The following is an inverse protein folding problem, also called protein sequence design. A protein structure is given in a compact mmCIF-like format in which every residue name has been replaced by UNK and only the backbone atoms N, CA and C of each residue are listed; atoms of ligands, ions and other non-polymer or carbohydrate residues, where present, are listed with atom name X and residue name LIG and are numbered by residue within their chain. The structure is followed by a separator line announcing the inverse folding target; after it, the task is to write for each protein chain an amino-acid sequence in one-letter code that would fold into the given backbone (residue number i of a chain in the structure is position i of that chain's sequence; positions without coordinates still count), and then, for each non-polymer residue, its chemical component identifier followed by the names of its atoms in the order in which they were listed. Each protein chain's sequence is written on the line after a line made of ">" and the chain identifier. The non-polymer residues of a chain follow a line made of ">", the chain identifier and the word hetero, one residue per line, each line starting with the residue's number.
data_IF_690362643918
#
_entry.id   IF_690362643918
#
_cell.length_a   1.000
_cell.length_b   1.000
_cell.length_c   1.000
_cell.angle_alpha   90.00
_cell.angle_beta   90.00
_cell.angle_gamma   90.00
#
_symmetry.space_group_name_H-M   'P 1'
#
loop_
_entity.id
_entity.type
_entity.pdbx_description
1 polymer ?
#
# COMPACT_ATOMS: atom_id res chain seq x y z
N UNK A 1 21.05 13.51 14.68
CA UNK A 1 19.75 13.81 14.09
C UNK A 1 18.77 12.95 14.44
N UNK A 2 18.90 11.98 13.47
CA UNK A 2 17.99 10.86 13.12
C UNK A 2 17.57 10.08 14.64
N UNK A 3 18.08 9.82 16.05
CA UNK A 3 18.03 8.93 16.57
C UNK A 3 16.79 8.55 17.13
N UNK A 4 15.66 9.43 17.51
CA UNK A 4 14.25 9.28 17.68
C UNK A 4 13.38 8.47 16.47
N UNK A 5 13.91 9.03 15.28
CA UNK A 5 13.66 8.33 13.98
C UNK A 5 13.52 6.70 14.19
N UNK A 6 14.78 6.59 14.31
CA UNK A 6 15.13 5.03 14.25
C UNK A 6 14.61 4.62 15.23
N UNK A 7 14.72 4.81 16.54
CA UNK A 7 13.93 3.96 17.59
C UNK A 7 12.33 3.73 17.14
N UNK A 8 11.70 5.06 16.75
CA UNK A 8 10.36 4.81 16.32
C UNK A 8 10.06 3.73 15.24
N UNK A 9 11.42 3.84 14.23
CA UNK A 9 10.92 2.54 13.36
C UNK A 9 11.63 0.66 13.71
N UNK A 10 12.59 0.96 14.89
CA UNK A 10 12.06 -0.50 15.82
C UNK A 10 11.08 -0.77 16.58
N UNK A 11 10.04 0.02 16.84
CA UNK A 11 8.99 -0.32 17.33
C UNK A 11 8.04 -1.03 16.83
N UNK A 12 6.83 -1.94 17.46
CA UNK A 12 6.06 -2.69 16.50
C UNK A 12 4.95 -2.00 16.35
N UNK A 13 4.33 -0.89 17.02
CA UNK A 13 3.31 -0.01 16.73
C UNK A 13 3.34 0.93 15.16
N UNK A 14 4.89 0.74 14.81
CA UNK A 14 5.35 1.35 13.33
C UNK A 14 4.64 0.85 11.78
N UNK A 15 4.32 -0.43 12.26
CA UNK A 15 3.29 -1.15 11.38
C UNK A 15 2.31 -0.22 10.85
N UNK A 16 1.39 0.89 11.56
CA UNK A 16 0.38 1.35 11.54
C UNK A 16 0.80 2.40 10.68
N UNK A 17 2.18 2.98 10.70
CA UNK A 17 2.70 4.24 10.15
C UNK A 17 3.21 4.36 8.98
N UNK A 18 2.51 4.72 8.08
CA UNK A 18 3.05 5.21 6.60
C UNK A 18 3.38 6.58 6.44
N UNK A 19 3.91 7.11 5.59
CA UNK A 19 4.88 8.73 5.42
C UNK A 19 4.60 8.93 3.94
N UNK A 20 3.99 9.40 3.42
CA UNK A 20 3.96 9.68 1.91
C UNK A 20 5.04 11.32 1.53
N UNK A 21 5.37 10.74 0.28
CA UNK A 21 6.58 11.95 -0.19
C UNK A 21 6.11 11.67 -1.48
N UNK A 22 6.68 12.49 -2.88
CA UNK A 22 6.92 13.81 -2.29
C UNK A 22 5.37 14.84 -2.19
N UNK A 23 5.50 16.10 -2.28
CA UNK A 23 4.33 16.79 -2.70
C UNK A 23 3.95 16.46 -3.71
N UNK A 24 2.24 16.91 -4.53
CA UNK A 24 1.79 16.97 -5.60
C UNK A 24 0.98 18.65 -5.67
N UNK A 25 0.79 18.98 -7.37
CA UNK A 25 0.46 20.17 -7.56
C UNK A 25 -1.00 19.85 -7.36
N UNK A 26 -1.67 21.04 -6.95
CA UNK A 26 -3.32 21.31 -6.66
C UNK A 26 -4.09 21.69 -7.53
N UNK A 27 -3.18 22.93 -8.21
CA UNK A 27 -4.12 24.07 -8.89
C UNK A 27 -2.73 24.38 -9.72
N UNK A 28 -3.30 24.55 -11.23
CA UNK A 28 -2.31 25.18 -12.06
C UNK A 28 -2.31 26.42 -12.26
N UNK A 29 -1.05 27.29 -12.24
CA UNK A 29 -1.36 28.95 -11.87
C UNK A 29 -2.55 29.85 -12.95
N UNK A 30 -3.19 30.79 -12.40
CA UNK A 30 -4.19 31.51 -13.00
C UNK A 30 -3.18 32.12 -14.61
N UNK A 31 -4.14 31.80 -15.29
CA UNK A 31 -3.37 32.49 -16.90
C UNK A 31 -4.91 32.92 -17.73
N UNK A 32 -4.53 33.43 -18.13
CA UNK A 32 -5.90 34.29 -19.04
C UNK A 32 -6.47 33.53 -20.03
N UNK A 33 -5.84 32.53 -20.43
CA UNK A 33 -6.26 31.28 -21.74
C UNK A 33 -6.35 30.07 -21.11
N UNK A 34 -5.88 29.62 -19.88
CA UNK A 34 -5.53 28.14 -19.33
C UNK A 34 -6.23 28.29 -18.06
N UNK A 35 -6.62 28.93 -17.42
CA UNK A 35 -7.23 28.74 -16.14
C UNK A 35 -7.91 30.32 -15.86
N UNK A 36 -8.58 30.94 -16.45
CA UNK A 36 -9.20 32.48 -16.53
C UNK A 36 -9.87 32.81 -15.47
N UNK A 37 -10.05 33.77 -14.82
CA UNK A 37 -10.72 34.35 -13.83
C UNK A 37 -11.69 35.49 -14.47
N UNK A 38 -12.89 35.72 -13.50
CA UNK A 38 -13.56 37.00 -14.08
C UNK A 38 -13.72 38.28 -13.79
N UNK A 39 -14.03 39.26 -14.88
CA UNK A 39 -13.18 40.50 -14.38
C UNK A 39 -12.74 41.08 -14.83
N UNK A 40 -11.26 40.68 -14.40
CA UNK A 40 -9.90 41.10 -14.58
C UNK A 40 -9.02 40.29 -14.93
N UNK A 41 -7.92 40.68 -16.20
CA UNK A 41 -7.05 39.67 -16.70
C UNK A 41 -5.78 39.41 -15.51
N UNK A 42 -5.57 38.31 -15.20
CA UNK A 42 -4.72 37.82 -13.90
C UNK A 42 -4.04 36.98 -14.74
N UNK A 43 -3.01 37.22 -14.41
CA UNK A 43 -1.62 35.85 -14.55
C UNK A 43 -1.04 36.51 -13.54
N UNK A 44 -0.93 34.97 -12.97
CA UNK A 44 -0.10 34.75 -12.05
C UNK A 44 1.69 33.91 -12.45
N UNK A 45 2.80 35.09 -11.67
CA UNK A 45 3.70 34.49 -11.67
C UNK A 45 4.02 34.05 -11.12
N UNK A 46 4.88 32.86 -11.55
CA UNK A 46 5.40 31.71 -10.65
C UNK A 46 7.11 31.19 -10.68
N UNK A 47 7.86 32.44 -11.37
CA UNK A 47 8.60 31.71 -12.14
C UNK A 47 10.09 31.97 -11.00
N UNK A 48 9.86 32.70 -9.95
CA UNK A 48 10.63 33.00 -8.86
C UNK A 48 11.15 31.76 -8.00
N UNK A 49 9.86 31.34 -7.12
CA UNK A 49 10.61 30.14 -6.45
C UNK A 49 9.60 28.66 -6.61
N UNK A 50 9.59 27.57 -6.39
CA UNK A 50 8.03 26.71 -6.69
C UNK A 50 7.68 26.53 -5.53
N UNK A 51 7.69 26.82 -4.49
CA UNK A 51 7.48 27.11 -3.02
C UNK A 51 5.83 28.02 -3.78
N UNK A 52 5.87 29.10 -4.55
CA UNK A 52 4.62 29.80 -4.70
C UNK A 52 3.75 28.44 -5.58
N UNK A 53 3.67 27.77 -5.89
CA UNK A 53 2.53 26.61 -6.83
C UNK A 53 2.12 26.39 -5.55
N UNK A 54 0.72 25.78 -5.75
CA UNK A 54 -0.56 25.32 -4.50
C UNK A 54 0.16 24.03 -4.35
N UNK A 55 1.16 23.92 -3.56
CA UNK A 55 1.51 22.46 -3.29
C UNK A 55 0.73 21.62 -2.51
N UNK A 56 0.07 20.39 -2.93
CA UNK A 56 -0.77 19.74 -1.69
C UNK A 56 0.01 18.46 -0.95
N UNK A 57 -0.68 17.92 0.22
CA UNK A 57 -0.28 16.91 0.88
C UNK A 57 -0.57 15.32 -0.02
N UNK A 58 0.37 14.80 -0.49
CA UNK A 58 -0.17 13.31 -1.27
C UNK A 58 -0.78 12.47 -0.21
N UNK A 59 -0.51 12.46 1.25
CA UNK A 59 -1.59 11.30 1.79
C UNK A 59 -3.10 11.32 1.48
N UNK A 60 -3.50 12.86 0.60
CA UNK A 60 -4.76 12.09 0.15
C UNK A 60 -4.81 11.71 -1.39
N UNK A 61 -3.62 11.39 -2.19
CA UNK A 61 -3.69 10.52 -3.12
C UNK A 61 -3.30 9.15 -2.54
N UNK A 62 -2.44 9.17 -1.32
CA UNK A 62 -2.81 7.65 -1.19
C UNK A 62 -3.87 7.56 -1.07
N UNK A 63 -4.95 8.17 0.14
CA UNK A 63 -6.23 7.58 0.73
C UNK A 63 -7.54 7.31 -0.47
N UNK A 64 -7.34 8.02 -1.51
CA UNK A 64 -7.89 7.81 -2.58
C UNK A 64 -7.90 6.51 -2.89
N UNK A 65 -6.40 6.25 -3.45
CA UNK A 65 -6.05 4.80 -3.79
C UNK A 65 -6.79 3.25 -3.28
N UNK A 66 -6.72 4.11 -1.43
CA UNK A 66 -7.55 3.07 -0.40
C UNK A 66 -8.76 3.20 -0.75
N UNK A 67 -9.26 4.03 -1.17
CA UNK A 67 -10.91 4.09 -1.46
C UNK A 67 -11.40 3.56 -2.54
N UNK A 68 -10.87 3.58 -3.49
CA UNK A 68 -11.10 2.95 -5.11
C UNK A 68 -11.07 1.55 -4.51
N UNK A 69 -9.66 0.86 -4.01
CA UNK A 69 -9.76 -0.46 -3.88
C UNK A 69 -10.68 -0.80 -3.12
N UNK A 70 -10.96 0.23 -2.29
CA UNK A 70 -12.53 -0.99 -1.27
C UNK A 70 -13.78 -0.53 -2.07
N UNK A 71 -13.66 0.47 -2.60
CA UNK A 71 -14.99 0.86 -3.48
C UNK A 71 -15.39 -0.48 -4.90
N UNK A 72 -14.11 -1.05 -5.59
CA UNK A 72 -14.09 -1.55 -6.26
C UNK A 72 -14.43 -3.14 -5.68
N UNK A 73 -13.59 -3.48 -4.81
CA UNK A 73 -13.58 -4.58 -3.80
C UNK A 73 -13.73 -4.98 -2.58
N UNK A 74 -13.97 -4.09 -1.76
CA UNK A 74 -14.52 -3.68 -0.45
C UNK A 74 -13.22 -4.23 0.59
N UNK A 75 -11.98 -4.23 -0.28
CA UNK A 75 -10.59 -4.58 0.55
C UNK A 75 -10.16 -3.90 -0.54
N UNK A 76 -8.52 -3.32 1.01
CA UNK A 76 -7.62 -2.15 0.44
C UNK A 76 -6.32 -2.80 0.30
N UNK A 77 -5.88 -3.96 -0.61
CA UNK A 77 -4.27 -4.16 -1.10
C UNK A 77 -3.98 -4.06 -1.93
N UNK A 78 -5.01 -3.10 -3.06
CA UNK A 78 -5.00 -2.76 -4.46
C UNK A 78 -4.85 -1.67 -4.66
N UNK A 79 -3.27 -0.92 -3.70
CA UNK A 79 -2.60 0.64 -4.15
C UNK A 79 -1.53 0.74 -4.63
N UNK A 80 -0.53 -0.35 -4.50
CA UNK A 80 0.03 -0.32 -5.29
C UNK A 80 0.56 -0.88 -6.89
N UNK A 81 1.50 -0.03 -7.80
CA UNK A 81 1.59 -0.39 -8.85
C UNK A 81 0.91 0.56 -10.18
N UNK A 82 1.29 0.14 -11.19
CA UNK A 82 0.63 1.53 -11.69
C UNK A 82 -0.52 1.04 -12.65
N UNK A 83 -0.35 -0.58 -12.79
CA UNK A 83 -1.97 -0.82 -13.53
C UNK A 83 -2.86 -1.81 -11.98
N UNK A 84 -2.10 -1.49 -10.94
CA UNK A 84 -2.62 -2.53 -9.89
C UNK A 84 -3.47 -1.92 -8.88
N UNK A 85 -3.79 -0.47 -9.31
CA UNK A 85 -4.58 0.37 -8.47
C UNK A 85 -3.77 1.39 -7.55
N UNK A 86 -2.52 1.57 -7.91
CA UNK A 86 -1.41 2.52 -7.10
C UNK A 86 -1.09 3.81 -7.94
N UNK A 87 -1.11 3.57 -9.48
CA UNK A 87 -1.05 5.04 -10.21
C UNK A 87 -2.70 6.03 -9.60
N UNK A 88 -2.14 7.44 -9.75
CA UNK A 88 -2.66 8.60 -9.61
C UNK A 88 -3.04 9.13 -11.10
N UNK A 89 -3.71 9.61 -11.47
CA UNK A 89 -4.14 9.95 -13.27
C UNK A 89 -4.59 11.41 -13.06
N UNK A 90 -4.74 12.15 -14.12
CA UNK A 90 -5.23 13.55 -14.34
C UNK A 90 -4.93 14.25 -12.76
N UNK A 91 -3.18 14.32 -13.01
CA UNK A 91 -2.33 15.29 -12.42
C UNK A 91 -2.63 16.86 -13.09
N UNK A 92 -2.26 17.99 -12.60
CA UNK A 92 -2.27 19.26 -13.17
C UNK A 92 -1.11 19.21 -13.44
N UNK A 93 -0.61 19.81 -14.98
CA UNK A 93 0.37 20.24 -15.74
C UNK A 93 0.11 21.37 -15.95
N UNK A 94 1.27 21.65 -15.65
CA UNK A 94 1.80 23.34 -16.49
C UNK A 94 3.11 23.52 -17.25
N UNK A 95 2.68 24.21 -18.34
CA UNK A 95 3.73 24.18 -19.74
C UNK A 95 3.93 26.08 -19.53
N UNK A 96 5.26 26.05 -19.68
CA UNK A 96 6.08 27.26 -19.29
C UNK A 96 7.27 27.23 -19.87
N UNK A 97 7.68 28.29 -20.33
CA UNK A 97 8.71 28.62 -21.35
C UNK A 97 9.76 29.20 -20.05
N UNK A 98 11.30 28.02 -20.67
CA UNK A 98 12.53 27.80 -19.43
C UNK A 98 13.61 27.64 -21.25
N UNK A 99 14.71 28.74 -20.97
CA UNK A 99 15.52 28.90 -21.95
C UNK A 99 15.84 29.21 -23.18
N UNK A 100 14.07 29.77 -23.37
CA UNK A 100 13.68 29.35 -25.48
C UNK A 100 12.84 28.50 -25.58
N UNK A 101 12.42 27.34 -24.71
CA UNK A 101 11.77 26.33 -25.06
C UNK A 101 10.97 25.93 -23.66
N UNK A 102 9.54 25.11 -24.85
CA UNK A 102 8.44 25.20 -23.86
C UNK A 102 8.75 23.57 -22.60
N UNK A 103 8.92 24.13 -21.40
CA UNK A 103 8.91 22.70 -20.60
C UNK A 103 7.62 22.69 -19.50
N UNK A 104 7.37 21.75 -19.43
CA UNK A 104 5.93 20.91 -18.53
C UNK A 104 6.54 21.72 -17.32
N UNK A 105 6.38 22.04 -16.15
CA UNK A 105 6.41 21.68 -14.42
C UNK A 105 5.78 20.23 -14.35
N UNK A 106 6.78 19.21 -13.75
CA UNK A 106 6.49 18.34 -13.21
C UNK A 106 5.76 18.49 -12.09
N UNK A 107 4.30 17.40 -12.12
CA UNK A 107 2.93 17.39 -10.91
C UNK A 107 3.85 17.41 -9.51
N UNK A 108 4.68 16.66 -9.34
CA UNK A 108 5.68 15.78 -8.58
C UNK A 108 6.53 17.18 -8.30
N UNK A 109 7.48 17.29 -7.02
CA UNK A 109 8.28 18.11 -6.74
C UNK A 109 9.54 18.18 -7.75
N UNK A 110 9.61 16.46 -7.66
CA UNK A 110 10.54 16.08 -8.20
C UNK A 110 10.66 14.59 -8.92
N UNK A 111 11.61 14.29 -9.75
CA UNK A 111 11.13 12.87 -11.17
C UNK A 111 12.20 11.92 -9.86
N UNK A 112 11.28 11.38 -8.97
CA UNK A 112 11.88 10.32 -8.22
C UNK A 112 12.45 9.16 -9.48
N UNK A 113 13.77 8.70 -9.62
CA UNK A 113 14.34 7.50 -10.57
C UNK A 113 13.78 6.11 -9.47
N UNK A 114 14.05 5.06 -10.10
CA UNK A 114 13.65 3.62 -9.73
C UNK A 114 14.50 3.89 -8.30
N UNK A 115 15.50 3.88 -8.59
CA UNK A 115 16.68 3.35 -7.43
C UNK A 115 16.24 4.24 -6.38
N UNK A 116 15.91 5.49 -6.64
CA UNK A 116 15.45 6.64 -5.32
C UNK A 116 14.22 5.89 -4.40
N UNK A 117 13.18 5.36 -5.88
CA UNK A 117 11.92 4.90 -4.78
C UNK A 117 12.16 3.86 -3.96
N UNK A 118 13.18 2.77 -4.60
CA UNK A 118 13.64 1.96 -3.69
C UNK A 118 14.12 1.66 -2.19
N UNK A 119 15.29 3.23 -2.62
CA UNK A 119 16.37 3.72 -1.30
C UNK A 119 15.22 4.19 -0.46
N UNK A 120 14.19 4.82 -0.93
CA UNK A 120 12.85 5.31 -0.05
C UNK A 120 12.03 4.52 1.04
N UNK A 121 11.98 3.55 -0.04
CA UNK A 121 10.69 1.96 0.01
C UNK A 121 11.56 1.35 1.66
N UNK A 122 12.98 1.34 1.32
CA UNK A 122 13.93 0.46 2.13
C UNK A 122 13.55 1.47 3.64
N UNK A 123 13.70 2.54 3.42
CA UNK A 123 13.79 3.69 4.82
C UNK A 123 12.07 3.89 5.04
N UNK A 124 11.41 3.07 5.09
CA UNK A 124 9.77 3.08 5.32
C UNK A 124 8.87 4.34 4.54
N UNK A 125 9.12 5.19 3.53
CA UNK A 125 8.56 5.89 2.63
C UNK A 125 7.43 5.45 1.61
N UNK A 126 6.76 5.72 1.52
CA UNK A 126 5.80 5.76 0.43
C UNK A 126 5.80 7.13 -0.77
N UNK A 127 6.51 6.56 -1.85
CA UNK A 127 6.75 7.23 -2.65
C UNK A 127 6.00 7.57 -3.99
N UNK A 128 5.96 8.70 -4.27
CA UNK A 128 4.61 9.28 -5.84
C UNK A 128 5.58 9.05 -6.26
N UNK A 129 6.22 8.78 -7.54
CA UNK A 129 7.00 8.58 -8.76
C UNK A 129 6.03 9.44 -9.50
N UNK A 130 6.47 10.05 -10.48
CA UNK A 130 5.67 10.72 -12.13
C UNK A 130 6.44 9.95 -13.17
N UNK A 131 5.03 9.61 -13.93
CA UNK A 131 5.65 9.00 -15.07
C UNK A 131 5.98 10.52 -16.07
N UNK A 132 7.41 10.38 -16.51
CA UNK A 132 7.77 11.30 -17.23
C UNK A 132 7.02 11.10 -18.61
N UNK A 133 6.72 12.38 -18.80
CA UNK A 133 6.03 12.90 -19.90
C UNK A 133 4.15 12.93 -20.11
N UNK A 134 4.20 12.58 -18.94
CA UNK A 134 2.31 12.19 -18.76
C UNK A 134 1.99 13.27 -17.68
N UNK A 135 0.80 13.41 -17.23
CA UNK A 135 0.10 14.06 -16.48
C UNK A 135 -0.28 12.57 -14.67
N UNK A 136 0.77 11.41 -15.25
CA UNK A 136 0.38 10.14 -14.23
C UNK A 136 1.45 9.79 -13.29
N UNK A 137 1.24 9.52 -12.17
CA UNK A 137 2.41 9.42 -10.84
C UNK A 137 1.85 7.32 -10.38
N UNK A 138 2.51 6.96 -9.97
CA UNK A 138 2.17 5.64 -9.34
C UNK A 138 2.82 5.44 -7.75
N UNK A 139 2.42 4.83 -7.22
CA UNK A 139 2.75 4.40 -5.55
C UNK A 139 3.28 3.54 -6.35
N UNK A 140 4.54 2.37 -6.43
CA UNK A 140 5.26 1.00 -6.82
C UNK A 140 5.11 0.43 -5.48
N UNK A 141 5.14 1.05 -4.06
CA UNK A 141 5.12 0.50 -2.88
C UNK A 141 4.64 1.57 -1.91
N UNK A 142 4.67 0.26 -0.84
CA UNK A 142 3.47 0.91 0.37
C UNK A 142 3.63 0.42 1.94
N UNK A 143 4.73 0.61 1.70
CA UNK A 143 6.11 -0.12 3.72
C UNK A 143 5.02 1.17 4.06
N UNK A 144 5.70 0.36 5.56
CA UNK A 144 5.09 1.10 6.85
C UNK A 144 6.53 1.77 7.34
N UNK A 145 6.62 2.88 8.26
CA UNK A 145 7.72 3.10 8.83
C UNK A 145 9.18 2.11 9.56
N UNK A 146 8.22 1.14 10.01
CA UNK A 146 8.65 -0.10 10.69
C UNK A 146 9.94 -0.89 10.07
N UNK A 147 11.07 -0.76 10.23
CA UNK A 147 11.73 -1.59 9.66
C UNK A 147 12.15 -3.27 10.28
N UNK A 148 12.06 -3.89 8.74
CA UNK A 148 12.17 -5.68 8.70
C UNK A 148 13.20 -5.93 9.86
N UNK A 149 13.01 -7.16 10.92
CA UNK A 149 13.90 -7.27 11.87
C UNK A 149 14.47 -8.51 10.92
N UNK A 150 15.77 -8.52 11.14
CA UNK A 150 16.83 -9.89 10.76
C UNK A 150 16.85 -10.89 11.37
N UNK A 151 16.83 -11.66 10.71
CA UNK A 151 16.67 -13.23 11.69
C UNK A 151 18.25 -13.89 11.27
N UNK A 152 18.51 -15.46 11.91
CA UNK A 152 19.88 -16.01 12.01
C UNK A 152 18.98 -17.15 10.93
N UNK A 153 20.37 -17.01 9.63
CA UNK A 153 20.42 -17.56 8.35
C UNK A 153 19.67 -19.45 8.62
N UNK A 154 18.89 -19.46 9.46
CA UNK A 154 18.23 -20.78 9.14
C UNK A 154 17.31 -20.98 8.44
N UNK A 155 16.59 -22.33 8.45
CA UNK A 155 15.15 -22.69 7.52
C UNK A 155 14.15 -21.58 8.41
N UNK A 156 14.26 -22.11 9.56
CA UNK A 156 12.94 -21.25 10.50
C UNK A 156 13.41 -19.90 10.59
N UNK A 157 14.52 -18.72 10.64
CA UNK A 157 15.00 -17.76 10.40
C UNK A 157 14.18 -16.95 9.10
N UNK A 158 14.49 -17.29 8.17
CA UNK A 158 14.14 -16.97 7.18
C UNK A 158 12.37 -17.19 6.70
N UNK A 159 11.95 -17.99 7.00
CA UNK A 159 9.88 -18.02 7.82
C UNK A 159 9.87 -17.16 8.12
N UNK A 160 10.49 -16.44 9.76
CA UNK A 160 10.36 -15.50 10.38
C UNK A 160 10.30 -14.00 10.05
N UNK A 161 11.73 -14.04 9.17
CA UNK A 161 11.71 -12.98 8.45
C UNK A 161 11.08 -12.65 7.54
N UNK A 162 10.75 -13.55 6.42
CA UNK A 162 9.15 -13.42 5.85
C UNK A 162 8.10 -12.81 6.41
N UNK A 163 7.63 -14.06 7.73
CA UNK A 163 6.38 -13.24 8.17
C UNK A 163 6.24 -12.03 8.82
N UNK A 164 7.57 -11.50 9.05
CA UNK A 164 8.06 -10.54 9.80
C UNK A 164 7.77 -8.62 8.81
N UNK A 165 8.25 -9.52 7.41
CA UNK A 165 8.44 -8.19 6.33
C UNK A 165 7.08 -8.30 6.16
N UNK A 166 6.59 -9.10 5.84
CA UNK A 166 4.95 -9.00 5.17
C UNK A 166 3.82 -8.11 6.31
N UNK A 167 4.33 -8.03 7.59
CA UNK A 167 3.97 -7.46 8.98
C UNK A 167 4.19 -5.75 8.50
N UNK A 168 5.23 -5.78 7.96
CA UNK A 168 5.51 -4.46 7.56
C UNK A 168 4.80 -3.54 6.42
N UNK A 169 4.05 -4.15 5.78
CA UNK A 169 3.81 -3.99 4.32
C UNK A 169 2.17 -3.45 4.33
N UNK A 170 1.84 -2.28 4.30
CA UNK A 170 0.55 -1.84 4.17
C UNK A 170 -0.39 -2.94 3.36
N UNK A 171 -0.45 -2.61 2.49
CA UNK A 171 -1.16 -3.81 1.77
C UNK A 171 -1.30 -5.31 2.29
N UNK A 172 -0.71 -5.33 3.42
CA UNK A 172 -1.38 -6.96 3.73
C UNK A 172 -2.03 -6.49 5.02
N UNK A 173 -1.41 -5.02 5.93
CA UNK A 173 -2.06 -4.92 7.17
C UNK A 173 -3.27 -4.45 6.87
N UNK A 174 -3.56 -3.78 6.14
CA UNK A 174 -5.43 -3.55 5.78
C UNK A 174 -6.07 -4.63 5.72
N UNK A 175 -5.80 -5.52 5.05
CA UNK A 175 -6.57 -7.15 5.45
C UNK A 175 -6.59 -7.19 6.66
N UNK A 176 -5.45 -7.22 7.41
CA UNK A 176 -5.60 -7.96 9.22
C UNK A 176 -6.16 -6.69 9.53
N UNK A 177 -6.53 -5.39 8.98
CA UNK A 177 -6.99 -4.67 10.12
C UNK A 177 -8.85 -4.91 9.55
N UNK A 178 -9.32 -4.89 8.23
CA UNK A 178 -10.37 -5.43 7.93
C UNK A 178 -10.77 -6.55 8.79
N UNK A 179 -9.93 -7.94 8.17
CA UNK A 179 -10.62 -8.93 9.64
C UNK A 179 -10.84 -8.07 11.15
N UNK A 180 -10.33 -7.66 11.49
CA UNK A 180 -9.96 -7.63 12.89
C UNK A 180 -11.70 -7.18 12.76
N UNK A 181 -11.75 -5.93 12.46
CA UNK A 181 -13.16 -5.03 12.23
C UNK A 181 -14.10 -5.87 11.96
N UNK A 182 -14.16 -6.71 11.21
CA UNK A 182 -15.12 -7.68 11.13
C UNK A 182 -15.63 -8.51 12.36
N UNK A 183 -14.69 -9.45 12.72
CA UNK A 183 -14.34 -9.74 14.13
C UNK A 183 -14.76 -9.37 15.13
N UNK A 184 -14.14 -7.91 15.67
CA UNK A 184 -14.77 -7.11 16.69
C UNK A 184 -16.39 -6.95 16.63
N UNK A 185 -16.90 -7.09 15.38
CA UNK A 185 -18.27 -6.41 15.31
C UNK A 185 -19.67 -8.12 15.09
N UNK A 186 -18.63 -8.82 14.19
CA UNK A 186 -19.63 -10.10 14.50
C UNK A 186 -19.30 -10.39 15.42
N UNK A 187 -18.22 -11.17 16.29
CA UNK A 187 -18.34 -11.54 17.75
C UNK A 187 -19.39 -10.75 19.34
N UNK A 188 -19.39 -9.45 18.57
CA UNK A 188 -20.10 -8.75 19.77
C UNK A 188 -21.77 -8.86 19.68
N UNK A 189 -21.96 -9.30 18.44
CA UNK A 189 -23.56 -9.80 18.42
C UNK A 189 -23.79 -11.12 19.02
N UNK A 190 -22.69 -12.10 19.10
CA UNK A 190 -22.72 -13.60 19.76
C UNK A 190 -22.54 -13.22 20.99
N UNK A 191 -22.43 -12.22 22.01
CA UNK A 191 -22.10 -12.19 23.59
C UNK A 191 -23.45 -12.72 23.47
N UNK A 192 -23.42 -13.76 25.07
CA UNK A 192 -24.48 -14.23 25.31
C UNK A 192 -25.54 -15.67 24.77
N UNK A 193 -24.94 -15.63 23.63
CA UNK A 193 -25.19 -17.11 23.05
C UNK A 193 -24.90 -18.53 23.60
N UNK A 194 -25.38 -19.37 23.36
CA UNK A 194 -25.07 -20.76 23.53
C UNK A 194 -24.49 -21.45 22.59
N UNK A 195 -22.78 -21.01 23.03
CA UNK A 195 -21.40 -21.68 21.99
C UNK A 195 -20.47 -22.35 23.03
N UNK A 196 -19.89 -23.39 23.27
CA UNK A 196 -19.23 -24.04 23.18
C UNK A 196 -17.65 -23.66 22.79
N UNK A 197 -16.36 -23.73 22.83
CA UNK A 197 -15.45 -23.73 22.17
C UNK A 197 -15.62 -24.55 20.59
N UNK A 198 -15.72 -25.25 20.47
CA UNK A 198 -15.88 -26.31 19.13
C UNK A 198 -17.24 -25.29 18.42
N UNK A 199 -17.89 -24.63 18.69
CA UNK A 199 -19.11 -23.81 17.96
C UNK A 199 -18.10 -22.71 17.48
N UNK A 200 -18.21 -21.84 18.21
CA UNK A 200 -16.79 -20.91 17.63
C UNK A 200 -15.64 -20.89 16.88
N UNK A 201 -14.96 -22.69 16.95
CA UNK A 201 -13.83 -22.77 15.76
C UNK A 201 -14.69 -23.09 14.59
N UNK A 202 -15.95 -23.42 14.79
CA UNK A 202 -16.76 -24.09 13.04
C UNK A 202 -17.32 -22.79 12.51
N UNK A 203 -17.84 -21.77 13.25
CA UNK A 203 -18.19 -20.59 12.87
C UNK A 203 -17.42 -19.52 12.09
N UNK A 204 -16.29 -19.78 12.98
CA UNK A 204 -15.16 -18.66 12.66
C UNK A 204 -14.50 -19.20 11.19
N UNK A 205 -13.93 -20.39 11.69
CA UNK A 205 -13.71 -21.22 10.15
C UNK A 205 -14.36 -21.57 8.66
N UNK A 206 -15.78 -21.25 9.21
CA UNK A 206 -16.70 -21.24 7.85
C UNK A 206 -17.15 -20.03 7.33
N UNK A 207 -16.84 -18.86 8.02
CA UNK A 207 -16.92 -17.36 8.06
C UNK A 207 -15.75 -16.86 7.49
N UNK A 208 -14.48 -17.28 7.55
CA UNK A 208 -12.88 -16.64 6.88
C UNK A 208 -12.71 -17.34 5.46
N UNK A 209 -13.81 -18.72 5.58
CA UNK A 209 -13.32 -19.26 3.99
C UNK A 209 -13.95 -18.63 2.89
N UNK A 210 -15.28 -17.53 3.17
CA UNK A 210 -15.78 -16.71 1.95
C UNK A 210 -14.94 -15.90 1.36
N UNK A 211 -13.58 -15.42 2.27
CA UNK A 211 -12.40 -14.53 1.73
C UNK A 211 -11.29 -15.22 1.54
N UNK A 212 -11.46 -16.97 1.51
CA UNK A 212 -10.36 -17.86 0.85
C UNK A 212 -10.31 -17.81 -0.65
N UNK A 213 -9.23 -17.74 -1.40
CA UNK A 213 -9.08 -18.47 -2.46
C UNK A 213 -8.16 -19.32 -2.74
N UNK A 214 -8.32 -20.70 -2.44
CA UNK A 214 -7.68 -21.94 -2.69
C UNK A 214 -6.81 -22.09 -4.25
N UNK A 215 -7.43 -22.01 -5.35
CA UNK A 215 -7.37 -22.39 -6.74
C UNK A 215 -5.51 -21.68 -6.58
N UNK A 216 -5.01 -22.47 -7.44
CA UNK A 216 -3.89 -22.72 -7.89
C UNK A 216 -3.62 -20.93 -8.83
N UNK A 217 -4.14 -20.69 -9.62
CA UNK A 217 -3.97 -19.71 -10.27
C UNK A 217 -5.84 -18.99 -10.70
N UNK A 218 -6.35 -18.29 -9.69
CA UNK A 218 -7.52 -18.07 -9.45
C UNK A 218 -7.20 -16.04 -10.54
N UNK A 219 -8.31 -16.17 -11.20
CA UNK A 219 -8.38 -15.02 -11.29
C UNK A 219 -7.97 -13.06 -10.73
N UNK A 220 -7.29 -11.84 -11.45
CA UNK A 220 -6.82 -10.88 -10.52
C UNK A 220 -7.87 -10.03 -10.11
N UNK A 221 -9.39 -10.47 -10.38
CA UNK A 221 -10.71 -9.82 -9.99
C UNK A 221 -10.95 -11.10 -8.77
N UNK A 222 -10.87 -11.83 -8.51
CA UNK A 222 -10.84 -13.35 -7.75
C UNK A 222 -10.18 -12.80 -6.45
N UNK A 223 -8.81 -12.91 -6.37
CA UNK A 223 -7.73 -12.60 -6.31
C UNK A 223 -8.02 -11.13 -5.07
N UNK A 224 -8.38 -9.99 -5.82
CA UNK A 224 -8.82 -8.83 -5.09
C UNK A 224 -10.04 -8.95 -4.06
N UNK A 225 -11.28 -9.75 -4.62
CA UNK A 225 -12.09 -9.66 -3.55
C UNK A 225 -11.79 -10.50 -2.80
N UNK A 226 -11.27 -12.01 -2.91
CA UNK A 226 -10.73 -12.85 -1.73
C UNK A 226 -9.48 -12.22 -1.65
N UNK A 227 -8.65 -11.96 -0.68
CA UNK A 227 -7.18 -11.37 -0.80
C UNK A 227 -7.00 -12.85 0.57
N UNK A 228 -7.08 -13.55 0.61
CA UNK A 228 -6.74 -14.93 1.49
C UNK A 228 -6.16 -16.02 0.39
N UNK A 229 -4.73 -16.44 1.03
CA UNK A 229 -4.89 -17.94 -0.05
C UNK A 229 -5.10 -18.78 1.31
N UNK A 230 -5.16 -18.78 2.11
CA UNK A 230 -5.09 -19.70 3.34
C UNK A 230 -5.61 -18.91 4.81
N UNK A 231 -6.63 -19.87 5.48
CA UNK A 231 -6.64 -18.96 6.78
C UNK A 231 -6.94 -20.41 7.66
N UNK A 232 -6.31 -20.26 8.98
CA UNK A 232 -6.46 -21.37 9.98
C UNK A 232 -7.14 -20.61 11.01
N UNK A 233 -8.48 -20.91 12.24
CA UNK A 233 -8.42 -20.00 13.14
C UNK A 233 -8.83 -21.53 14.46
N UNK A 234 -7.75 -21.74 15.36
CA UNK A 234 -8.01 -22.16 16.60
C UNK A 234 -8.04 -21.93 17.97
N UNK A 235 -9.47 -22.02 18.31
CA UNK A 235 -9.84 -21.94 19.48
C UNK A 235 -9.26 -22.49 20.55
N UNK A 236 -9.04 -21.90 21.61
CA UNK A 236 -8.75 -22.65 23.17
C UNK A 236 -9.43 -21.89 24.03
N UNK A 237 -9.44 -22.84 25.05
CA UNK A 237 -10.40 -21.88 26.65
C UNK A 237 -9.70 -21.73 27.07
N UNK A 238 -9.78 -20.10 28.47
CA UNK A 238 -9.12 -19.76 29.06
C UNK A 238 -9.52 -20.34 30.58
N UNK A 239 -8.15 -20.64 31.20
CA UNK A 239 -7.91 -21.49 32.17
C UNK A 239 -8.28 -20.28 33.35
N UNK A 240 -9.36 -21.02 34.11
CA UNK A 240 -10.17 -20.43 35.21
C UNK A 240 -11.10 -19.68 34.94
N UNK A 241 -11.68 -19.14 33.63
CA UNK A 241 -12.85 -18.36 33.10
C UNK A 241 -13.65 -18.93 32.16
N UNK A 242 -14.52 -19.56 32.93
CA UNK A 242 -15.70 -20.05 31.88
C UNK A 242 -16.11 -19.46 30.92
N UNK A 243 -16.31 -19.67 29.52
CA UNK A 243 -16.83 -18.62 28.72
C UNK A 243 -15.70 -17.85 27.94
N UNK A 244 -14.56 -17.71 28.70
CA UNK A 244 -13.16 -16.88 28.00
C UNK A 244 -13.09 -17.74 27.20
N UNK A 245 -12.47 -17.49 25.94
CA UNK A 245 -11.38 -18.21 24.79
C UNK A 245 -10.60 -17.12 24.09
N UNK A 246 -8.95 -17.89 23.55
CA UNK A 246 -8.26 -17.42 23.31
C UNK A 246 -8.45 -17.71 22.00
N UNK A 247 -8.71 -17.02 20.79
CA UNK A 247 -8.64 -16.87 19.09
C UNK A 247 -7.59 -16.56 18.83
N UNK A 248 -6.90 -17.78 17.98
CA UNK A 248 -5.83 -17.55 17.17
C UNK A 248 -6.00 -17.47 15.94
N UNK A 249 -5.72 -16.53 15.15
CA UNK A 249 -5.95 -16.61 13.76
C UNK A 249 -5.17 -16.52 12.91
N UNK A 250 -4.55 -17.22 12.39
CA UNK A 250 -3.65 -17.00 11.13
C UNK A 250 -3.89 -17.08 9.60
N UNK A 251 -3.58 -15.79 8.76
CA UNK A 251 -4.00 -15.63 7.29
C UNK A 251 -2.53 -15.99 6.81
N UNK A 252 -2.61 -16.19 5.70
CA UNK A 252 -1.73 -16.30 4.27
C UNK A 252 -2.59 -15.28 3.13
N UNK A 253 -1.96 -14.38 2.76
CA UNK A 253 -2.16 -13.40 1.74
C UNK A 253 -1.87 -13.69 0.42
N UNK A 254 -2.52 -13.58 -0.53
CA UNK A 254 -1.64 -13.55 -2.09
C UNK A 254 -0.70 -12.95 -1.84
N UNK A 255 0.88 -13.22 -2.19
CA UNK A 255 1.72 -12.19 -2.75
C UNK A 255 1.46 -11.61 -4.06
N UNK A 256 1.84 -9.87 -3.78
CA UNK A 256 2.33 -9.14 -4.90
C UNK A 256 3.49 -8.93 -5.44
N UNK A 257 3.75 -8.94 -6.78
CA UNK A 257 5.00 -8.63 -7.27
C UNK A 257 5.58 -7.78 -7.41
N UNK A 258 7.07 -7.37 -6.22
CA UNK A 258 7.52 -6.16 -6.27
C UNK A 258 8.71 -6.44 -6.91
N UNK A 259 9.38 -7.62 -7.98
CA UNK A 259 10.61 -7.25 -8.02
C UNK A 259 11.26 -8.82 -8.53
N UNK A 260 12.13 -8.93 -9.30
CA UNK A 260 12.74 -10.30 -9.88
C UNK A 260 13.99 -9.81 -10.58
N UNK A 261 15.27 -10.52 -9.94
CA UNK A 261 16.50 -10.46 -10.80
C UNK A 261 15.93 -11.52 -11.99
N UNK A 262 16.92 -10.49 -13.26
CA UNK A 262 16.90 -11.13 -14.56
C UNK A 262 18.15 -11.67 -14.69
N UNK A 263 18.94 -12.60 -15.01
CA UNK A 263 19.98 -13.40 -16.11
C UNK A 263 19.89 -13.67 -16.99
N UNK A 264 21.00 -12.77 -17.84
CA UNK A 264 20.84 -12.87 -19.59
C UNK A 264 21.83 -13.55 -19.66
N UNK A 265 21.88 -14.78 -20.36
CA UNK A 265 22.85 -15.45 -21.30
C UNK A 265 22.80 -15.97 -22.17
N UNK A 266 23.57 -15.87 -22.97
CA UNK A 266 23.61 -16.05 -24.34
C UNK A 266 23.91 -17.90 -24.70
N UNK A 267 23.05 -18.59 -25.19
CA UNK A 267 23.61 -19.60 -25.83
C UNK A 267 23.68 -20.41 -26.72
N UNK A 268 24.43 -20.91 -27.16
CA UNK A 268 24.55 -21.17 -28.69
C UNK A 268 23.40 -22.66 -28.98
N UNK A 269 23.08 -23.43 -28.29
CA UNK A 269 22.07 -24.13 -28.34
C UNK A 269 21.33 -23.95 -27.35
N UNK A 270 19.81 -23.94 -27.58
CA UNK A 270 19.00 -23.52 -26.68
C UNK A 270 18.37 -25.35 -26.61
N UNK A 271 18.76 -25.79 -25.65
CA UNK A 271 18.00 -27.20 -25.17
C UNK A 271 16.54 -27.57 -25.99
N UNK A 272 16.12 -27.74 -26.87
CA UNK A 272 14.94 -27.82 -27.67
C UNK A 272 14.12 -29.26 -26.98
N UNK A 273 13.91 -28.99 -25.48
CA UNK A 273 12.45 -29.66 -25.16
C UNK A 273 11.27 -29.89 -25.81
#
# INVERSE_FOLDING_TARGET
>A
KYAKWRALRESEDARYLGLTSPRFLLRVPYDPSENPVRSFNYKEDVSGDHEHYLWGNTAYLLATRLTESFAKYRWCPNIIGPQSGGAVEDLPVHMFESFGQLEAKIPTEVLITDRREYEMADEGFISLTMRKGSDNAAFFSANSVQKPKQFPSTKEGKEAETNYKLGTQLPYVMIVNRLAHYIKVLQREQIGSWKERQDLERELNTWIRQYVADQENPPADVRSRRPLRAAKITVSDVEGDPGWYQVSLAVRPHFKYMGANFELSLVGRLDKD
#
